data_IF_297712700115
#
_entry.id   IF_297712700115
#
_cell.length_a   1.000
_cell.length_b   1.000
_cell.length_c   1.000
_cell.angle_alpha   90.00
_cell.angle_beta   90.00
_cell.angle_gamma   90.00
#
_symmetry.space_group_name_H-M   'P 1'
#
loop_
_entity.id
_entity.type
_entity.pdbx_description
1 polymer ?
#
# COMPACT_ATOMS: atom_id res chain seq x y z
N UNK A 1 5.79 -15.75 -16.00
CA UNK A 1 5.89 -16.15 -14.38
C UNK A 1 6.57 -15.16 -13.63
N UNK A 2 5.58 -14.98 -12.67
CA UNK A 2 6.68 -13.77 -11.85
C UNK A 2 5.78 -13.79 -10.46
N UNK A 3 6.16 -14.98 -9.88
CA UNK A 3 5.86 -15.72 -8.22
C UNK A 3 6.21 -14.38 -7.54
N UNK A 4 4.48 -14.59 -6.85
CA UNK A 4 4.37 -13.73 -5.54
C UNK A 4 5.25 -14.17 -4.21
N UNK A 5 5.78 -14.11 -3.37
CA UNK A 5 5.84 -14.09 -2.33
C UNK A 5 5.63 -13.58 -1.39
N UNK A 6 4.92 -13.95 -0.10
CA UNK A 6 4.24 -13.39 0.83
C UNK A 6 5.25 -13.00 2.43
N UNK A 7 5.54 -12.03 2.93
CA UNK A 7 5.79 -11.42 4.24
C UNK A 7 5.24 -12.30 5.51
N UNK A 8 5.73 -12.98 6.37
CA UNK A 8 5.53 -13.12 7.54
C UNK A 8 5.39 -12.01 8.48
N UNK A 9 4.64 -11.57 9.38
CA UNK A 9 4.67 -10.44 10.27
C UNK A 9 4.94 -11.39 11.34
N UNK A 10 6.06 -10.95 11.90
CA UNK A 10 6.68 -11.85 13.37
C UNK A 10 6.44 -10.41 14.35
N UNK A 11 5.56 -10.70 15.65
CA UNK A 11 5.05 -9.87 16.20
C UNK A 11 5.65 -10.99 17.61
N UNK A 12 6.82 -9.76 18.14
CA UNK A 12 7.76 -10.36 19.31
C UNK A 12 8.78 -9.62 19.99
N UNK A 13 8.66 -9.10 21.29
CA UNK A 13 8.89 -8.36 22.29
C UNK A 13 8.30 -8.01 23.10
N UNK A 14 8.57 -7.63 24.52
CA UNK A 14 9.44 -8.54 25.41
C UNK A 14 8.98 -7.86 26.98
N UNK A 15 8.48 -9.13 27.80
CA UNK A 15 7.45 -8.39 29.12
C UNK A 15 9.16 -8.60 29.87
N UNK A 16 9.76 -7.13 30.51
CA UNK A 16 10.85 -6.98 31.18
C UNK A 16 10.33 -7.42 32.75
N UNK A 17 11.38 -8.33 33.56
CA UNK A 17 11.37 -8.51 34.68
C UNK A 17 12.66 -7.79 35.37
N UNK A 18 12.06 -7.02 36.45
CA UNK A 18 12.08 -6.35 37.36
C UNK A 18 13.12 -7.07 38.58
N UNK A 19 14.10 -7.02 38.91
CA UNK A 19 14.47 -7.48 40.32
C UNK A 19 15.46 -6.56 40.96
N UNK A 20 14.41 -6.50 42.19
CA UNK A 20 15.34 -5.47 43.20
C UNK A 20 16.43 -5.99 43.82
N UNK A 21 17.17 -5.83 44.15
CA UNK A 21 18.60 -5.72 45.47
C UNK A 21 18.55 -5.02 46.31
N UNK A 22 18.26 -5.32 47.63
CA UNK A 22 18.98 -4.97 48.55
C UNK A 22 19.51 -5.20 49.98
N UNK A 23 20.25 -5.22 50.08
CA UNK A 23 21.14 -5.89 50.93
C UNK A 23 20.68 -5.93 52.86
N UNK A 24 20.91 -6.08 53.86
CA UNK A 24 20.91 -6.42 55.20
C UNK A 24 22.21 -6.15 55.28
N UNK A 25 22.22 -5.20 56.70
CA UNK A 25 23.30 -4.88 57.23
C UNK A 25 23.56 -5.71 58.91
N UNK A 26 25.05 -5.48 59.29
CA UNK A 26 25.32 -5.86 60.13
C UNK A 26 24.46 -5.41 61.93
N UNK A 27 24.21 -5.57 63.05
CA UNK A 27 24.59 -5.36 63.71
C UNK A 27 24.63 -6.78 64.95
N UNK A 28 25.27 -6.97 66.09
CA UNK A 28 25.54 -7.20 67.47
C UNK A 28 24.13 -7.70 68.42
N UNK A 29 24.44 -9.05 68.90
CA UNK A 29 24.77 -8.72 70.55
C UNK A 29 25.26 -9.88 70.91
N UNK A 30 25.74 -10.59 72.35
CA UNK A 30 26.43 -11.28 72.68
C UNK A 30 25.06 -11.39 74.15
N UNK A 31 25.24 -12.02 74.95
CA UNK A 31 25.82 -12.74 76.04
C UNK A 31 25.99 -13.93 76.32
N UNK A 32 27.26 -14.06 77.41
CA UNK A 32 27.31 -15.28 78.58
C UNK A 32 26.80 -16.48 79.11
N UNK A 33 27.76 -17.71 79.08
CA UNK A 33 27.48 -18.55 80.60
C UNK A 33 28.05 -19.56 80.09
N UNK A 34 29.00 -20.15 81.63
CA UNK A 34 29.73 -20.68 82.00
C UNK A 34 29.65 -22.39 81.20
N UNK A 35 30.50 -23.42 81.05
CA UNK A 35 31.10 -23.79 82.19
C UNK A 35 32.31 -25.09 81.35
N UNK A 36 32.91 -25.31 82.40
CA UNK A 36 34.24 -26.17 82.65
C UNK A 36 35.09 -26.54 81.75
N UNK A 37 36.21 -27.43 81.97
CA UNK A 37 37.58 -27.55 81.22
C UNK A 37 37.95 -29.13 81.17
N UNK A 38 37.30 -29.78 79.99
CA UNK A 38 38.29 -31.25 79.41
C UNK A 38 38.86 -30.82 78.53
N UNK A 39 40.63 -30.84 78.27
CA UNK A 39 41.78 -31.06 77.43
C UNK A 39 40.95 -31.73 76.53
N UNK A 40 40.40 -31.09 75.38
CA UNK A 40 40.55 -31.29 73.92
C UNK A 40 41.72 -31.17 73.60
N UNK A 41 42.41 -32.51 73.21
CA UNK A 41 44.15 -32.77 72.72
C UNK A 41 44.46 -31.95 71.49
N UNK A 42 45.81 -31.52 70.92
CA UNK A 42 45.64 -30.81 69.59
C UNK A 42 45.25 -31.90 68.69
N UNK A 43 45.73 -33.16 69.04
CA UNK A 43 45.22 -34.31 67.91
C UNK A 43 43.41 -34.36 67.69
N UNK A 44 42.82 -33.97 68.91
CA UNK A 44 41.35 -34.05 68.45
C UNK A 44 40.38 -32.88 67.04
N UNK A 45 41.19 -31.66 67.69
CA UNK A 45 41.71 -30.68 66.77
C UNK A 45 41.91 -30.96 65.03
N UNK A 46 43.00 -31.27 65.41
CA UNK A 46 43.41 -31.72 63.99
C UNK A 46 43.04 -33.23 63.53
N UNK A 47 42.17 -34.05 64.52
CA UNK A 47 41.07 -34.73 63.57
C UNK A 47 39.76 -34.09 62.84
N UNK A 48 39.16 -33.21 64.00
CA UNK A 48 38.19 -32.41 63.43
C UNK A 48 38.41 -31.05 62.23
N UNK A 49 39.44 -31.01 62.05
CA UNK A 49 40.20 -29.99 60.57
C UNK A 49 40.38 -31.46 59.54
N UNK A 50 41.19 -32.29 59.75
CA UNK A 50 40.95 -33.44 58.71
C UNK A 50 39.08 -33.97 58.14
N UNK A 51 38.10 -34.35 58.82
CA UNK A 51 37.12 -34.48 59.03
C UNK A 51 35.86 -33.12 58.64
N UNK A 52 36.75 -31.60 58.83
CA UNK A 52 35.85 -30.89 57.95
C UNK A 52 36.57 -30.84 56.70
N UNK A 53 35.77 -31.88 56.08
CA UNK A 53 35.99 -31.84 54.47
C UNK A 53 35.17 -30.84 53.76
N UNK A 54 36.21 -30.34 52.69
CA UNK A 54 35.90 -28.97 52.11
C UNK A 54 34.67 -29.38 51.10
N UNK A 55 33.32 -28.61 52.16
CA UNK A 55 32.72 -29.03 51.31
C UNK A 55 32.88 -29.28 49.31
N UNK A 56 31.78 -29.65 48.61
CA UNK A 56 31.96 -29.99 47.33
C UNK A 56 31.60 -29.03 46.62
N UNK A 57 30.82 -28.17 46.96
CA UNK A 57 30.67 -26.42 47.01
C UNK A 57 31.52 -26.02 46.81
N UNK A 58 32.67 -25.76 47.29
CA UNK A 58 33.73 -24.96 47.81
C UNK A 58 34.95 -25.40 46.49
N UNK A 59 34.93 -26.61 46.34
CA UNK A 59 35.37 -27.33 45.48
C UNK A 59 35.23 -27.29 44.40
N UNK A 60 34.33 -26.98 43.65
CA UNK A 60 33.43 -26.55 42.57
C UNK A 60 33.42 -24.67 42.22
N UNK A 61 33.57 -24.42 42.51
CA UNK A 61 33.88 -23.03 42.64
C UNK A 61 35.11 -22.20 41.90
N UNK A 62 36.29 -22.86 41.96
CA UNK A 62 37.30 -22.37 41.03
C UNK A 62 36.52 -22.76 39.24
N UNK A 63 36.32 -23.94 39.42
CA UNK A 63 35.77 -24.18 38.00
C UNK A 63 34.26 -23.11 37.58
N UNK A 64 33.15 -23.09 38.17
CA UNK A 64 32.59 -22.22 37.69
C UNK A 64 33.00 -20.95 37.76
N UNK A 65 33.84 -20.36 38.34
CA UNK A 65 34.36 -18.67 37.97
C UNK A 65 35.27 -18.73 36.71
N UNK A 66 35.52 -19.88 36.40
CA UNK A 66 36.53 -20.11 34.96
C UNK A 66 35.33 -19.90 34.02
N UNK A 67 34.42 -21.00 34.17
CA UNK A 67 32.71 -20.89 33.42
C UNK A 67 32.01 -19.66 33.24
N UNK A 68 32.24 -18.66 34.29
CA UNK A 68 31.54 -17.86 34.28
C UNK A 68 32.48 -16.24 33.64
N UNK A 69 33.70 -16.27 34.17
CA UNK A 69 34.82 -15.74 33.27
C UNK A 69 34.69 -16.00 31.59
N UNK A 70 34.65 -17.19 31.31
CA UNK A 70 34.51 -17.87 29.47
C UNK A 70 32.62 -16.97 28.97
N UNK A 71 31.85 -17.07 29.92
CA UNK A 71 30.30 -16.57 29.42
C UNK A 71 30.66 -15.30 29.27
N UNK A 72 31.51 -14.29 30.43
CA UNK A 72 31.38 -12.83 30.46
C UNK A 72 32.36 -12.42 29.01
N UNK A 73 33.82 -13.28 28.85
CA UNK A 73 34.29 -12.74 27.42
C UNK A 73 33.36 -13.26 26.18
N UNK A 74 32.70 -13.93 26.44
CA UNK A 74 31.76 -14.31 25.22
C UNK A 74 30.70 -13.34 24.84
N UNK A 75 30.07 -13.02 25.81
CA UNK A 75 29.17 -11.92 25.96
C UNK A 75 29.42 -10.73 26.01
N UNK A 76 31.36 -10.60 25.80
CA UNK A 76 31.31 -9.21 26.15
C UNK A 76 32.09 -9.01 24.61
N UNK A 77 32.52 -9.89 23.67
CA UNK A 77 32.69 -10.41 22.02
C UNK A 77 30.91 -10.28 21.76
N UNK A 78 30.13 -10.35 22.21
CA UNK A 78 28.81 -10.59 21.48
C UNK A 78 28.34 -8.90 21.35
N UNK A 79 28.66 -8.12 22.41
CA UNK A 79 28.23 -6.78 22.77
C UNK A 79 28.75 -6.15 21.92
N UNK A 80 30.47 -6.26 21.71
CA UNK A 80 30.76 -5.73 20.74
C UNK A 80 30.62 -5.48 19.33
N UNK A 81 30.76 -7.13 18.89
CA UNK A 81 29.67 -7.26 17.51
C UNK A 81 28.13 -6.59 17.08
N UNK A 82 27.58 -6.55 18.12
CA UNK A 82 26.29 -5.89 18.11
C UNK A 82 26.26 -4.32 17.94
N UNK A 83 27.71 -3.99 18.28
CA UNK A 83 27.82 -2.25 18.73
C UNK A 83 28.06 -1.84 17.23
N UNK A 84 29.10 -2.73 16.86
CA UNK A 84 29.24 -2.64 15.11
C UNK A 84 28.07 -2.82 14.29
N UNK A 85 27.42 -3.79 14.19
CA UNK A 85 26.20 -3.54 13.61
C UNK A 85 25.52 -2.49 13.77
N UNK A 86 25.08 -2.15 14.68
CA UNK A 86 24.68 -0.71 15.41
C UNK A 86 24.88 0.65 14.34
N UNK A 87 26.33 0.32 14.32
CA UNK A 87 26.76 1.51 13.57
C UNK A 87 26.77 1.73 12.22
N UNK A 88 26.93 0.17 11.57
CA UNK A 88 26.49 -0.06 10.04
C UNK A 88 24.85 0.70 10.28
N UNK A 89 24.05 -0.03 10.78
CA UNK A 89 22.65 0.42 10.79
C UNK A 89 22.40 1.75 10.28
N UNK A 90 23.08 2.15 11.20
CA UNK A 90 22.77 3.69 11.53
C UNK A 90 23.34 4.43 9.82
N UNK A 91 24.48 4.14 9.79
CA UNK A 91 25.05 4.22 8.45
C UNK A 91 23.77 4.49 7.00
N UNK A 92 23.48 3.11 6.94
CA UNK A 92 22.84 2.67 6.27
C UNK A 92 21.32 3.65 6.42
N UNK A 93 20.83 3.45 7.27
CA UNK A 93 19.67 4.52 7.16
C UNK A 93 19.61 5.85 7.05
N UNK A 94 20.79 6.72 7.24
CA UNK A 94 21.14 7.93 6.78
C UNK A 94 21.21 7.93 5.59
N UNK A 95 22.07 6.98 4.63
CA UNK A 95 22.37 7.22 3.30
C UNK A 95 20.39 6.79 3.01
N UNK A 96 19.52 5.97 3.40
CA UNK A 96 18.46 5.46 3.03
C UNK A 96 17.43 6.87 2.75
N UNK A 97 18.15 7.88 4.42
CA UNK A 97 16.98 9.01 4.23
C UNK A 97 17.52 10.07 3.11
N UNK A 98 18.79 9.68 2.77
CA UNK A 98 19.22 10.93 1.39
C UNK A 98 18.79 10.75 0.61
N UNK A 99 18.35 9.22 -0.23
CA UNK A 99 18.14 9.11 -1.20
C UNK A 99 17.06 9.50 -1.19
N UNK A 100 15.87 9.08 -0.29
CA UNK A 100 14.58 9.42 -0.02
C UNK A 100 14.05 11.00 -0.55
N UNK A 101 15.05 11.83 -0.01
CA UNK A 101 15.37 13.21 -0.05
C UNK A 101 15.49 13.69 -1.84
N UNK A 102 16.25 13.05 -2.17
CA UNK A 102 16.57 13.08 -3.38
C UNK A 102 15.84 12.47 -4.40
N UNK A 103 14.53 11.55 -3.90
CA UNK A 103 13.84 11.02 -4.75
C UNK A 103 12.50 11.89 -4.71
N UNK A 104 12.00 12.49 -3.87
CA UNK A 104 11.11 13.36 -3.58
C UNK A 104 11.30 14.59 -4.23
N UNK A 105 12.60 15.27 -4.41
CA UNK A 105 12.89 16.71 -5.01
C UNK A 105 12.92 15.97 -6.32
N UNK A 106 13.49 14.70 -6.95
CA UNK A 106 13.44 14.26 -8.06
C UNK A 106 11.80 14.45 -8.76
N UNK A 107 10.98 13.65 -7.92
CA UNK A 107 9.57 13.90 -8.06
C UNK A 107 8.95 15.28 -8.29
N UNK A 108 9.26 15.62 -7.24
CA UNK A 108 8.52 17.35 -7.27
C UNK A 108 8.63 18.22 -8.23
N UNK A 109 10.05 18.03 -8.92
CA UNK A 109 10.26 18.61 -9.68
C UNK A 109 9.66 18.26 -11.40
N UNK A 110 9.70 16.77 -11.63
CA UNK A 110 9.04 16.09 -12.68
C UNK A 110 7.35 16.08 -12.56
N UNK A 111 7.02 16.80 -11.46
CA UNK A 111 5.95 17.11 -11.54
C UNK A 111 5.28 18.19 -11.49
N UNK A 112 5.86 18.86 -11.68
CA UNK A 112 6.29 20.49 -11.12
C UNK A 112 6.14 21.19 -12.84
N UNK A 113 7.08 20.22 -13.34
CA UNK A 113 7.63 20.51 -14.96
C UNK A 113 6.46 20.26 -15.75
N UNK A 114 6.02 18.72 -15.13
CA UNK A 114 5.05 18.49 -15.91
C UNK A 114 3.38 18.52 -15.31
N UNK A 115 3.41 19.91 -15.82
CA UNK A 115 1.99 20.18 -15.24
C UNK A 115 0.84 18.74 -15.52
N UNK A 116 0.69 17.96 -14.02
CA UNK A 116 -0.04 16.51 -14.74
C UNK A 116 -1.16 16.73 -14.93
N UNK A 117 -1.80 17.85 -14.45
CA UNK A 117 -3.26 18.27 -14.75
C UNK A 117 -3.54 19.20 -16.05
N UNK A 118 -2.69 18.97 -16.98
CA UNK A 118 -2.50 19.34 -18.56
C UNK A 118 -2.20 17.71 -19.21
N UNK A 119 -1.36 17.09 -18.92
CA UNK A 119 -1.06 15.79 -19.28
C UNK A 119 -2.39 15.02 -18.92
N UNK A 120 -3.26 14.82 -18.08
CA UNK A 120 -4.41 14.34 -17.81
C UNK A 120 -5.42 15.03 -18.21
N UNK A 121 -5.45 16.15 -18.77
CA UNK A 121 -6.47 17.04 -19.78
C UNK A 121 -6.76 15.96 -20.93
N UNK A 122 -8.44 14.84 -20.92
CA UNK A 122 -8.51 14.24 -22.17
C UNK A 122 -8.47 15.04 -23.18
N UNK A 123 -7.59 14.70 -24.71
CA UNK A 123 -7.56 15.03 -25.91
C UNK A 123 -8.77 15.10 -26.44
N UNK A 124 -9.28 16.57 -26.80
CA UNK A 124 -10.79 17.18 -27.51
C UNK A 124 -11.01 16.88 -29.03
N UNK A 125 -11.81 16.17 -29.67
CA UNK A 125 -12.02 15.62 -30.69
C UNK A 125 -13.33 15.51 -31.03
N UNK A 126 -13.78 16.18 -32.29
CA UNK A 126 -15.11 15.75 -32.70
C UNK A 126 -15.71 14.56 -33.19
N UNK A 127 -16.18 14.43 -32.86
CA UNK A 127 -17.21 12.24 -33.38
C UNK A 127 -16.47 12.33 -35.05
N UNK A 128 -17.45 13.62 -35.87
CA UNK A 128 -16.88 13.41 -37.21
C UNK A 128 -15.34 13.26 -37.83
N UNK A 129 -14.15 13.82 -36.82
CA UNK A 129 -13.09 14.05 -37.42
C UNK A 129 -12.48 12.41 -37.11
N UNK A 130 -13.06 12.65 -35.82
CA UNK A 130 -12.68 10.64 -35.27
C UNK A 130 -13.03 9.78 -36.18
N UNK A 131 -14.26 9.65 -36.69
CA UNK A 131 -14.70 8.68 -37.59
C UNK A 131 -14.00 9.03 -38.83
N UNK A 132 -13.40 10.22 -39.44
CA UNK A 132 -13.23 10.32 -40.48
C UNK A 132 -11.50 9.97 -40.64
N UNK A 133 -10.76 10.44 -39.69
CA UNK A 133 -9.21 9.43 -39.34
C UNK A 133 -9.54 8.17 -39.17
N UNK A 134 -10.31 6.89 -38.67
CA UNK A 134 -10.62 5.84 -38.67
C UNK A 134 -10.72 5.06 -39.86
N UNK A 135 -11.36 5.88 -40.76
CA UNK A 135 -11.93 5.98 -42.02
C UNK A 135 -10.72 5.96 -43.20
N UNK A 136 -10.00 7.11 -42.79
CA UNK A 136 -8.81 7.35 -44.01
C UNK A 136 -7.59 6.16 -43.84
N UNK A 137 -7.13 6.30 -42.44
CA UNK A 137 -6.66 5.26 -42.44
C UNK A 137 -6.66 4.67 -40.66
N UNK A 138 -6.81 3.49 -40.86
CA UNK A 138 -7.43 3.07 -39.22
C UNK A 138 -6.44 2.43 -38.44
N UNK A 139 -4.80 2.40 -38.78
CA UNK A 139 -3.76 2.15 -38.57
C UNK A 139 -2.73 3.23 -37.61
N UNK A 140 -2.50 4.80 -38.31
CA UNK A 140 -2.09 5.27 -38.08
C UNK A 140 -3.34 6.52 -37.04
N UNK A 141 -4.41 5.61 -36.75
CA UNK A 141 -5.55 6.05 -35.80
C UNK A 141 -5.88 5.35 -34.88
N UNK A 142 -5.25 4.29 -34.96
CA UNK A 142 -4.83 3.46 -33.58
C UNK A 142 -4.02 3.49 -33.03
N UNK A 143 -2.50 4.06 -33.70
CA UNK A 143 -1.46 4.34 -33.19
C UNK A 143 -1.76 5.97 -32.18
N UNK A 144 -3.17 6.40 -32.66
CA UNK A 144 -2.91 8.15 -32.17
C UNK A 144 -4.10 8.10 -30.81
N UNK A 145 -4.94 6.95 -31.39
CA UNK A 145 -5.89 7.41 -30.25
C UNK A 145 -6.65 5.93 -29.74
N UNK A 146 -6.11 4.44 -30.20
CA UNK A 146 -6.59 3.18 -29.67
C UNK A 146 -6.01 3.59 -27.93
N UNK A 147 -6.82 3.02 -27.10
CA UNK A 147 -6.56 3.05 -25.84
C UNK A 147 -6.60 4.29 -24.84
N UNK A 148 -6.34 5.30 -25.51
CA UNK A 148 -5.84 7.23 -24.88
C UNK A 148 -8.00 7.36 -24.91
N UNK A 149 -7.62 7.92 -23.35
CA UNK A 149 -9.17 8.90 -23.16
C UNK A 149 -9.02 10.19 -23.64
N UNK A 150 -9.90 9.97 -24.25
CA UNK A 150 -10.90 10.78 -25.03
C UNK A 150 -11.85 11.48 -24.74
N UNK A 151 -12.02 13.05 -24.80
CA UNK A 151 -13.34 13.49 -25.03
C UNK A 151 -13.58 13.87 -26.23
N UNK A 152 -15.01 13.54 -26.63
CA UNK A 152 -15.37 13.32 -27.96
C UNK A 152 -16.86 14.55 -27.74
N UNK A 153 -16.79 15.04 -28.56
CA UNK A 153 -18.20 15.88 -28.81
C UNK A 153 -18.84 15.29 -30.07
N UNK A 154 -19.56 15.10 -29.85
CA UNK A 154 -20.65 14.91 -31.28
C UNK A 154 -22.08 15.45 -30.73
N UNK A 155 -23.04 15.30 -31.81
CA UNK A 155 -24.82 15.27 -31.56
C UNK A 155 -25.12 13.70 -31.29
N UNK A 156 -25.76 13.51 -30.13
CA UNK A 156 -26.73 12.47 -30.42
C UNK A 156 -27.74 11.73 -31.35
N UNK A 157 -27.24 10.81 -31.83
CA UNK A 157 -28.32 10.57 -33.16
C UNK A 157 -28.79 9.64 -32.53
N UNK A 158 -28.64 8.51 -31.68
CA UNK A 158 -29.87 7.30 -31.53
C UNK A 158 -29.36 7.01 -30.22
N UNK A 159 -30.22 6.35 -29.08
CA UNK A 159 -29.67 5.74 -27.73
C UNK A 159 -30.30 3.58 -28.07
N UNK A 160 -29.63 2.79 -27.16
CA UNK A 160 -30.20 1.52 -27.53
C UNK A 160 -29.62 1.19 -25.99
N UNK A 161 -29.80 0.03 -25.79
CA UNK A 161 -30.16 -0.84 -24.32
C UNK A 161 -29.90 -2.23 -24.85
N UNK A 162 -28.11 -2.41 -24.90
CA UNK A 162 -27.82 -3.68 -24.64
C UNK A 162 -28.18 -4.84 -23.70
N UNK A 163 -29.13 -5.52 -23.50
CA UNK A 163 -29.53 -6.08 -22.58
C UNK A 163 -29.68 -5.17 -21.12
N UNK A 164 -29.43 -5.44 -19.65
CA UNK A 164 -29.79 -5.04 -18.56
C UNK A 164 -29.16 -3.81 -17.76
N UNK A 165 -27.93 -3.82 -18.34
CA UNK A 165 -26.74 -3.38 -17.35
C UNK A 165 -26.11 -2.22 -18.25
N UNK A 166 -26.44 -2.57 -19.80
CA UNK A 166 -25.00 -1.24 -20.76
C UNK A 166 -26.13 -0.69 -21.33
N UNK A 167 -25.78 0.37 -22.02
CA UNK A 167 -26.54 1.16 -22.30
C UNK A 167 -25.38 2.16 -23.76
N UNK A 168 -25.59 2.18 -24.29
CA UNK A 168 -25.07 2.92 -26.05
C UNK A 168 -25.55 4.06 -26.18
N UNK A 169 -24.53 5.17 -26.31
CA UNK A 169 -24.56 6.51 -26.62
C UNK A 169 -24.28 5.99 -28.10
N UNK A 170 -25.17 6.78 -29.64
CA UNK A 170 -24.60 6.93 -30.54
C UNK A 170 -24.32 8.03 -31.53
N UNK A 171 -23.01 8.37 -31.41
CA UNK A 171 -22.44 10.33 -32.02
C UNK A 171 -22.54 10.42 -33.45
N UNK A 172 -22.75 10.94 -33.89
CA UNK A 172 -22.84 11.80 -35.40
C UNK A 172 -21.91 12.99 -35.04
N UNK A 173 -21.45 13.33 -36.39
CA UNK A 173 -20.66 14.36 -36.50
C UNK A 173 -21.54 15.65 -36.67
N UNK A 174 -21.34 17.09 -35.86
CA UNK A 174 -22.09 18.18 -36.37
C UNK A 174 -22.16 18.13 -37.98
N UNK A 175 -23.55 18.25 -38.15
CA UNK A 175 -23.86 18.46 -40.03
C UNK A 175 -23.49 17.10 -40.85
N UNK A 176 -23.50 15.68 -40.13
CA UNK A 176 -23.12 14.62 -41.01
C UNK A 176 -24.70 13.67 -41.39
N UNK A 177 -25.01 13.42 -42.20
CA UNK A 177 -26.22 13.01 -42.63
C UNK A 177 -25.96 11.14 -42.06
N UNK A 178 -27.46 10.61 -42.02
CA UNK A 178 -27.08 9.43 -40.98
C UNK A 178 -26.57 8.53 -41.99
N UNK A 179 -25.65 7.42 -41.76
CA UNK A 179 -24.94 6.55 -42.16
C UNK A 179 -23.40 6.94 -42.49
N UNK A 180 -22.62 7.97 -42.47
CA UNK A 180 -21.61 8.50 -42.49
C UNK A 180 -20.34 7.72 -41.56
N UNK A 181 -21.17 6.80 -40.98
CA UNK A 181 -20.30 5.99 -39.14
C UNK A 181 -20.64 6.99 -38.30
N UNK A 182 -20.74 6.66 -37.33
CA UNK A 182 -20.76 7.18 -35.79
C UNK A 182 -19.92 6.47 -34.71
N UNK A 183 -19.92 7.21 -33.35
CA UNK A 183 -19.17 6.72 -32.64
C UNK A 183 -20.07 6.38 -31.52
N UNK A 184 -20.03 4.71 -31.10
CA UNK A 184 -20.61 4.28 -30.10
C UNK A 184 -19.92 4.40 -28.63
N UNK A 185 -20.51 4.69 -28.23
CA UNK A 185 -20.30 5.07 -26.64
C UNK A 185 -21.02 4.29 -25.66
N UNK A 186 -19.96 3.54 -24.96
CA UNK A 186 -20.71 2.31 -23.85
C UNK A 186 -20.43 2.72 -22.54
N UNK A 187 -21.89 2.55 -21.62
CA UNK A 187 -21.85 2.99 -20.45
C UNK A 187 -22.28 1.71 -19.28
N UNK A 188 -21.66 1.42 -18.48
CA UNK A 188 -22.34 0.97 -17.41
C UNK A 188 -23.48 1.37 -16.95
N UNK A 189 -24.59 0.72 -16.79
CA UNK A 189 -25.77 0.78 -15.55
C UNK A 189 -24.90 0.78 -14.03
N UNK A 190 -24.42 1.33 -13.18
CA UNK A 190 -24.14 1.75 -11.71
C UNK A 190 -25.17 2.26 -10.91
N UNK A 191 -24.27 2.28 -10.25
CA UNK A 191 -25.27 3.25 -9.23
C UNK A 191 -25.08 4.50 -8.98
N UNK A 192 -24.56 5.00 -10.06
CA UNK A 192 -24.17 6.46 -10.07
C UNK A 192 -24.76 6.70 -11.39
N UNK A 193 -24.92 5.87 -12.62
CA UNK A 193 -25.70 5.85 -13.73
C UNK A 193 -27.03 5.17 -14.05
N UNK A 194 -28.22 5.27 -13.14
CA UNK A 194 -29.26 4.89 -13.20
C UNK A 194 -30.39 5.46 -14.08
N UNK A 195 -30.23 5.09 -15.54
CA UNK A 195 -30.74 5.33 -16.81
C UNK A 195 -31.18 4.33 -17.36
N UNK A 196 -32.82 5.10 -17.97
CA UNK A 196 -33.86 4.45 -18.70
C UNK A 196 -33.58 4.68 -20.24
N UNK A 197 -33.93 4.27 -21.08
CA UNK A 197 -33.66 4.64 -22.16
C UNK A 197 -35.42 4.53 -22.77
N UNK A 198 -35.97 5.76 -23.50
CA UNK A 198 -37.28 5.48 -24.15
C UNK A 198 -37.08 5.52 -25.55
N UNK A 199 -36.83 4.63 -26.44
CA UNK A 199 -36.12 4.76 -27.94
C UNK A 199 -37.21 5.51 -28.98
N UNK A 200 -38.71 5.36 -28.62
CA UNK A 200 -39.69 6.01 -29.69
C UNK A 200 -39.52 7.68 -29.16
N UNK A 201 -39.06 8.22 -28.17
CA UNK A 201 -39.13 9.45 -28.02
C UNK A 201 -37.60 9.86 -28.04
N UNK A 202 -36.69 9.06 -28.39
CA UNK A 202 -35.45 9.09 -28.76
C UNK A 202 -34.87 10.11 -27.14
N UNK A 203 -35.09 9.63 -26.05
CA UNK A 203 -34.81 10.50 -25.05
C UNK A 203 -34.19 9.41 -23.89
N UNK A 204 -32.63 10.26 -23.25
CA UNK A 204 -32.33 9.37 -22.31
C UNK A 204 -33.29 9.83 -20.60
N UNK A 205 -33.35 9.15 -20.20
CA UNK A 205 -34.31 9.87 -18.61
C UNK A 205 -34.08 9.24 -17.34
N UNK A 206 -33.67 10.19 -16.59
CA UNK A 206 -32.92 9.40 -15.25
C UNK A 206 -34.15 8.54 -14.58
N UNK A 207 -33.80 7.26 -13.98
CA UNK A 207 -34.92 6.70 -13.44
C UNK A 207 -34.84 6.86 -11.83
N UNK A 208 -35.00 8.00 -11.08
CA UNK A 208 -34.81 8.36 -9.79
C UNK A 208 -35.28 9.63 -10.42
N UNK A 209 -35.82 10.53 -10.84
CA UNK A 209 -36.48 11.63 -11.02
C UNK A 209 -37.41 11.84 -11.93
N UNK A 210 -37.21 10.90 -13.02
CA UNK A 210 -37.98 10.95 -14.35
C UNK A 210 -37.55 11.59 -15.18
N UNK A 211 -36.26 12.70 -15.02
CA UNK A 211 -36.20 14.17 -15.52
C UNK A 211 -35.35 13.40 -17.16
N UNK A 212 -35.54 14.17 -18.08
CA UNK A 212 -34.93 13.77 -19.33
C UNK A 212 -33.26 14.64 -18.95
N UNK A 213 -32.22 14.04 -19.24
CA UNK A 213 -31.23 13.91 -19.48
C UNK A 213 -29.99 14.21 -20.77
N UNK A 214 -30.89 13.79 -21.51
CA UNK A 214 -30.25 13.85 -22.66
C UNK A 214 -31.31 13.20 -23.68
N UNK A 215 -31.75 13.74 -25.04
CA UNK A 215 -32.31 13.85 -26.37
C UNK A 215 -31.46 13.84 -27.65
N UNK A 216 -32.30 12.41 -28.85
CA UNK A 216 -31.44 12.52 -29.84
C UNK A 216 -31.53 14.29 -30.69
N UNK A 217 -30.28 14.69 -31.27
CA UNK A 217 -30.29 15.98 -31.57
C UNK A 217 -29.65 16.90 -30.40
N UNK A 218 -29.27 16.31 -29.41
CA UNK A 218 -28.53 17.45 -28.67
C UNK A 218 -26.83 17.33 -28.75
N UNK A 219 -26.11 18.21 -28.88
CA UNK A 219 -24.90 18.06 -28.89
C UNK A 219 -24.69 18.14 -27.39
N UNK A 220 -23.99 16.79 -27.49
CA UNK A 220 -23.44 16.42 -26.03
C UNK A 220 -21.38 16.07 -26.70
N UNK A 221 -20.89 16.20 -24.81
CA UNK A 221 -19.74 15.97 -24.64
C UNK A 221 -19.15 14.71 -23.53
N UNK A 222 -18.82 13.65 -24.65
CA UNK A 222 -18.64 12.22 -23.77
C UNK A 222 -16.88 11.68 -23.47
N UNK A 223 -16.57 11.20 -22.07
CA UNK A 223 -15.30 11.09 -22.00
C UNK A 223 -15.36 9.63 -21.98
N UNK A 224 -14.16 9.16 -22.25
CA UNK A 224 -14.31 7.83 -22.34
C UNK A 224 -12.95 6.75 -23.16
N UNK A 225 -12.20 5.87 -23.12
CA UNK A 225 -11.44 5.23 -23.66
C UNK A 225 -11.96 4.75 -25.23
N UNK A 226 -10.69 4.98 -26.42
CA UNK A 226 -11.33 4.55 -27.21
C UNK A 226 -10.64 3.01 -27.70
N UNK A 227 -11.61 2.28 -27.53
CA UNK A 227 -11.06 0.58 -27.91
C UNK A 227 -10.87 0.41 -29.36
N UNK A 228 -10.65 1.38 -30.49
CA UNK A 228 -10.89 1.12 -31.81
C UNK A 228 -12.23 1.14 -32.76
N UNK A 229 -11.95 0.87 -34.00
CA UNK A 229 -12.93 1.13 -34.79
C UNK A 229 -13.67 -0.74 -35.39
N UNK A 230 -15.05 -0.90 -35.31
CA UNK A 230 -15.40 -2.14 -35.36
C UNK A 230 -16.37 -1.66 -36.76
N UNK A 231 -16.95 -1.99 -36.01
CA UNK A 231 -18.36 -1.22 -37.37
C UNK A 231 -18.33 -0.02 -37.05
N UNK A 232 -18.65 0.59 -36.28
CA UNK A 232 -18.37 2.02 -35.56
C UNK A 232 -17.05 2.35 -34.82
N UNK A 233 -16.21 3.26 -34.57
CA UNK A 233 -15.30 3.86 -33.54
C UNK A 233 -16.24 3.86 -32.06
N UNK A 234 -15.79 2.88 -31.06
CA UNK A 234 -15.88 2.28 -29.85
C UNK A 234 -15.16 3.16 -28.83
N UNK A 235 -16.21 3.66 -28.24
CA UNK A 235 -15.47 4.48 -26.81
C UNK A 235 -16.05 3.30 -25.65
N UNK A 236 -15.38 3.00 -24.45
CA UNK A 236 -16.26 2.09 -23.20
C UNK A 236 -15.19 2.79 -22.29
N UNK A 237 -15.76 2.77 -21.10
CA UNK A 237 -15.59 2.94 -19.73
C UNK A 237 -16.47 4.74 -20.00
N UNK A 238 -17.23 4.75 -20.48
CA UNK A 238 -17.74 6.26 -21.38
C UNK A 238 -18.30 7.06 -19.62
N UNK A 239 -17.91 7.98 -19.88
CA UNK A 239 -18.98 9.35 -19.07
C UNK A 239 -19.14 10.72 -19.49
N UNK A 240 -20.61 10.93 -19.03
CA UNK A 240 -21.27 12.47 -20.24
C UNK A 240 -20.75 13.19 -19.32
N UNK A 241 -20.08 14.22 -20.16
CA UNK A 241 -19.64 15.45 -19.31
C UNK A 241 -20.65 16.69 -18.57
N UNK A 242 -20.83 17.58 -17.41
CA UNK A 242 -22.18 17.76 -17.38
C UNK A 242 -22.78 17.39 -16.61
N UNK A 243 -23.57 15.81 -16.63
CA UNK A 243 -23.90 14.82 -16.04
C UNK A 243 -23.67 14.37 -14.84
N UNK A 244 -23.43 15.38 -14.20
CA UNK A 244 -22.96 15.09 -12.84
C UNK A 244 -24.15 14.56 -11.96
N UNK A 245 -24.20 13.03 -11.53
CA UNK A 245 -25.50 12.30 -10.59
C UNK A 245 -25.55 13.52 -9.46
N UNK A 246 -26.60 13.94 -9.71
CA UNK A 246 -27.31 14.77 -8.66
C UNK A 246 -27.47 13.51 -7.29
N UNK A 247 -26.38 13.20 -6.54
CA UNK A 247 -26.71 12.46 -5.43
C UNK A 247 -27.90 13.29 -4.42
N UNK A 248 -28.66 12.56 -4.24
CA UNK A 248 -29.34 12.52 -3.34
C UNK A 248 -28.52 12.51 -2.07
N UNK A 249 -28.16 13.58 -1.11
CA UNK A 249 -28.02 13.98 0.04
C UNK A 249 -28.98 13.02 0.95
#
# INVERSE_FOLDING_TARGET
MKRFFPFPLLLGCASVLAIAGTAPGQDTDSPSGDTKPASSSLGDLFNKVKDLKVPDSVASLPTQLTELKESYLETAKTVETLRKEVEALREEVEALKADNAALREAVGTKVAADSRAEMLKPAEIASGELIRAWKSDAAAAASQYQDRYLKVIGTVESFQSTGTQEVEIYLIGAGADAGTGRVRCRFRRDANFHVEVIPAQGRLVSRNDRSTLLSVGQPVAVLGTCAGMNLDVELINCRVEGLAAQRAE
#
